data_IF_388019103130
#
_entry.id   IF_388019103130
#
_cell.length_a   1.000
_cell.length_b   1.000
_cell.length_c   1.000
_cell.angle_alpha   90.00
_cell.angle_beta   90.00
_cell.angle_gamma   90.00
#
_symmetry.space_group_name_H-M   'P 1'
#
loop_
_entity.id
_entity.type
_entity.pdbx_description
1 polymer ?
#
# COMPACT_ATOMS: atom_id res chain seq x y z
N UNK A 1 10.92 -15.15 32.97
CA UNK A 1 10.59 -14.45 34.23
C UNK A 1 9.16 -13.39 33.84
N UNK A 2 8.55 -12.61 34.60
CA UNK A 2 7.59 -11.93 34.32
C UNK A 2 8.21 -10.95 35.96
N UNK A 3 8.34 -9.63 35.38
CA UNK A 3 8.69 -8.49 36.37
C UNK A 3 7.05 -7.90 37.16
N UNK A 4 6.08 -8.28 36.48
CA UNK A 4 4.69 -7.34 36.50
C UNK A 4 4.82 -6.56 35.45
N UNK A 5 5.88 -6.21 34.68
CA UNK A 5 5.39 -5.38 33.43
C UNK A 5 6.06 -6.06 32.17
N UNK A 6 6.71 -6.51 32.00
CA UNK A 6 7.51 -7.20 30.74
C UNK A 6 7.93 -8.76 30.96
N UNK A 7 8.06 -9.52 29.86
CA UNK A 7 8.45 -10.91 29.65
C UNK A 7 10.29 -11.07 29.91
N UNK A 8 10.85 -11.89 30.26
CA UNK A 8 12.18 -11.76 30.47
C UNK A 8 12.50 -13.41 30.46
N UNK A 9 13.78 -13.47 29.77
CA UNK A 9 14.56 -14.71 29.61
C UNK A 9 15.60 -15.07 31.25
N UNK A 10 14.85 -16.69 31.69
CA UNK A 10 15.93 -16.91 32.72
C UNK A 10 16.26 -18.24 32.19
N UNK A 11 17.45 -18.81 32.73
CA UNK A 11 17.77 -20.48 33.31
C UNK A 11 17.31 -20.84 34.43
N UNK A 12 17.42 -20.12 34.93
CA UNK A 12 16.54 -20.41 36.13
C UNK A 12 14.90 -21.06 36.25
N UNK A 13 14.50 -22.56 36.19
CA UNK A 13 13.43 -23.06 36.43
C UNK A 13 12.67 -22.24 37.18
N UNK A 14 12.75 -22.43 38.46
CA UNK A 14 11.92 -21.97 39.50
C UNK A 14 11.72 -20.41 39.53
N UNK A 15 12.05 -19.18 38.46
CA UNK A 15 11.72 -18.23 38.12
C UNK A 15 11.13 -18.21 37.06
N UNK A 16 10.25 -19.02 36.09
CA UNK A 16 9.68 -19.41 34.79
C UNK A 16 8.01 -18.86 35.62
N UNK A 17 7.37 -17.90 35.03
CA UNK A 17 6.51 -17.69 34.65
C UNK A 17 5.72 -19.22 34.23
N UNK A 18 4.20 -19.69 35.66
CA UNK A 18 3.65 -20.50 34.58
C UNK A 18 2.41 -20.04 33.98
N UNK A 19 2.47 -20.24 32.77
CA UNK A 19 0.86 -20.32 32.27
C UNK A 19 0.12 -21.50 31.57
N UNK A 20 -1.55 -21.26 31.74
CA UNK A 20 -2.44 -21.90 32.14
C UNK A 20 -2.56 -21.60 30.41
N UNK A 21 -2.14 -23.38 30.21
CA UNK A 21 -2.57 -23.63 28.34
C UNK A 21 -4.29 -24.01 28.52
N UNK A 22 -4.89 -23.07 27.65
CA UNK A 22 -6.08 -23.50 26.99
C UNK A 22 -6.53 -23.75 25.45
N UNK A 23 -7.41 -24.06 24.87
CA UNK A 23 -8.15 -23.70 23.63
C UNK A 23 -8.18 -22.28 23.54
N UNK A 24 -7.75 -21.85 21.96
CA UNK A 24 -8.12 -20.14 21.87
C UNK A 24 -9.39 -20.93 20.63
N UNK A 25 -10.08 -20.07 20.97
CA UNK A 25 -11.63 -19.93 20.03
C UNK A 25 -11.12 -19.01 18.94
N UNK A 26 -10.48 -18.22 18.63
CA UNK A 26 -10.42 -17.62 17.65
C UNK A 26 -10.46 -18.11 16.00
N UNK A 27 -9.80 -18.88 15.85
CA UNK A 27 -9.88 -19.92 14.57
C UNK A 27 -11.25 -21.22 14.50
N UNK A 28 -12.00 -20.84 15.74
CA UNK A 28 -13.42 -22.17 15.84
C UNK A 28 -14.03 -22.56 14.58
N UNK A 29 -14.43 -22.12 13.69
CA UNK A 29 -14.69 -22.40 12.09
C UNK A 29 -13.90 -23.40 11.43
N UNK A 30 -12.70 -23.45 12.02
CA UNK A 30 -11.80 -24.56 10.96
C UNK A 30 -12.08 -25.69 11.47
N UNK A 31 -12.92 -25.83 12.81
CA UNK A 31 -12.46 -27.10 13.73
C UNK A 31 -11.43 -27.78 14.24
N UNK A 32 -10.37 -26.71 13.65
CA UNK A 32 -8.81 -27.42 14.31
C UNK A 32 -8.70 -26.45 15.54
N UNK A 33 -7.93 -27.87 16.06
CA UNK A 33 -7.71 -26.89 17.99
C UNK A 33 -6.64 -25.78 17.46
N UNK A 34 -6.48 -24.63 18.22
CA UNK A 34 -6.19 -24.05 18.27
C UNK A 34 -5.26 -23.39 20.40
N UNK A 35 -4.32 -23.07 20.30
CA UNK A 35 -3.75 -23.27 21.65
C UNK A 35 -3.62 -21.59 22.56
N UNK A 36 -3.16 -21.20 23.68
CA UNK A 36 -2.96 -19.52 23.84
C UNK A 36 -2.49 -20.46 25.23
N UNK A 37 -1.21 -19.49 25.83
CA UNK A 37 -0.79 -19.41 27.18
C UNK A 37 -1.65 -18.29 27.82
N UNK A 38 -2.21 -18.68 28.94
CA UNK A 38 -2.99 -17.67 29.35
C UNK A 38 -2.01 -17.53 30.70
N UNK A 39 -2.52 -16.41 31.57
CA UNK A 39 -2.16 -15.80 32.77
C UNK A 39 -2.78 -16.87 33.65
N UNK A 40 -2.35 -16.58 35.24
CA UNK A 40 -2.61 -17.59 36.45
C UNK A 40 -4.15 -17.23 36.57
N UNK A 41 -4.55 -16.12 36.04
CA UNK A 41 -6.36 -15.86 36.36
C UNK A 41 -7.12 -15.92 35.17
N UNK A 42 -6.31 -16.23 33.96
CA UNK A 42 -7.17 -16.48 32.84
C UNK A 42 -7.44 -15.10 32.17
N UNK A 43 -7.21 -13.57 32.50
CA UNK A 43 -7.53 -12.66 32.02
C UNK A 43 -7.05 -12.11 30.88
N UNK A 44 -5.65 -12.45 30.86
CA UNK A 44 -4.59 -12.12 29.62
C UNK A 44 -4.37 -13.16 28.95
N UNK A 45 -3.63 -13.34 27.89
CA UNK A 45 -2.38 -14.59 27.07
C UNK A 45 -1.18 -14.16 27.02
N UNK A 46 -0.63 -14.94 26.49
CA UNK A 46 0.54 -14.38 26.21
C UNK A 46 0.96 -13.91 24.48
N UNK A 47 1.70 -13.37 24.35
CA UNK A 47 1.30 -13.05 22.56
C UNK A 47 1.85 -12.26 21.81
N UNK A 48 2.18 -11.44 20.80
CA UNK A 48 2.57 -10.15 20.34
C UNK A 48 1.58 -8.86 20.17
N UNK A 49 1.17 -7.67 20.50
CA UNK A 49 0.22 -6.98 19.79
C UNK A 49 0.02 -6.64 18.26
N UNK A 50 1.39 -6.95 18.16
CA UNK A 50 2.22 -5.92 17.27
C UNK A 50 2.59 -7.47 15.78
N UNK A 51 1.70 -7.47 14.79
CA UNK A 51 1.80 -8.43 13.39
C UNK A 51 2.93 -8.36 13.08
N UNK A 52 4.22 -7.27 13.09
CA UNK A 52 5.12 -7.42 12.52
C UNK A 52 6.52 -8.07 13.24
N UNK A 53 5.92 -8.13 14.57
CA UNK A 53 6.49 -8.67 15.82
C UNK A 53 7.03 -7.33 17.15
N UNK A 54 7.87 -8.17 17.70
CA UNK A 54 7.56 -7.04 18.85
C UNK A 54 8.23 -7.87 20.46
N UNK A 55 8.32 -7.64 21.36
CA UNK A 55 8.58 -7.99 22.39
C UNK A 55 7.02 -8.88 22.42
N UNK A 56 7.55 -9.89 23.41
CA UNK A 56 6.10 -10.39 24.32
C UNK A 56 5.66 -10.10 24.93
N UNK A 57 4.54 -9.74 25.07
CA UNK A 57 3.36 -8.86 26.43
C UNK A 57 2.20 -9.74 26.44
N UNK A 58 1.42 -8.88 27.51
CA UNK A 58 -0.04 -9.75 27.86
C UNK A 58 -0.96 -8.82 26.22
N UNK A 59 -1.41 -9.76 25.70
CA UNK A 59 -2.45 -9.61 24.84
C UNK A 59 -4.08 -10.02 25.25
N UNK A 60 -5.26 -10.01 24.29
CA UNK A 60 -6.21 -10.41 24.53
C UNK A 60 -6.29 -11.75 24.70
N UNK A 61 -6.91 -12.49 25.49
CA UNK A 61 -7.29 -14.39 24.91
C UNK A 61 -8.37 -14.85 24.03
N UNK A 62 -8.42 -15.81 23.39
CA UNK A 62 -8.98 -15.65 22.34
C UNK A 62 -9.30 -15.03 21.18
N UNK A 63 -7.83 -14.03 21.07
CA UNK A 63 -7.44 -12.92 19.97
C UNK A 63 -6.69 -14.06 19.06
N UNK A 64 -6.27 -13.31 17.59
CA UNK A 64 -4.89 -13.87 16.52
C UNK A 64 -4.00 -13.49 17.08
N UNK A 65 -3.55 -12.70 18.04
CA UNK A 65 -2.25 -12.18 18.70
C UNK A 65 -1.80 -13.20 20.01
N UNK A 66 -2.69 -14.30 20.50
CA UNK A 66 -2.44 -15.48 21.32
C UNK A 66 -2.76 -16.22 20.75
N UNK A 67 -2.78 -16.71 19.73
CA UNK A 67 -3.21 -18.12 19.15
C UNK A 67 -1.59 -18.80 18.90
N UNK A 68 -1.39 -19.75 18.76
CA UNK A 68 -0.58 -20.84 19.71
C UNK A 68 -0.53 -22.00 18.37
N UNK A 69 0.21 -21.81 17.49
CA UNK A 69 0.28 -23.20 16.64
C UNK A 69 1.81 -24.27 16.87
N UNK A 70 1.12 -25.47 16.95
CA UNK A 70 2.44 -26.66 16.64
C UNK A 70 2.96 -26.63 15.62
N UNK A 71 3.90 -26.35 15.42
CA UNK A 71 4.71 -26.89 14.07
C UNK A 71 6.22 -27.33 14.20
N UNK A 72 6.39 -28.31 13.31
CA UNK A 72 7.78 -28.88 13.35
C UNK A 72 9.19 -27.97 13.08
N UNK A 73 8.65 -27.11 12.44
CA UNK A 73 9.46 -25.97 11.84
C UNK A 73 9.23 -24.88 12.82
N UNK A 74 10.14 -23.97 13.30
CA UNK A 74 9.98 -22.43 13.61
C UNK A 74 9.37 -21.87 12.69
N UNK A 75 8.67 -21.87 11.60
CA UNK A 75 8.76 -21.36 10.59
C UNK A 75 6.75 -21.51 10.66
N UNK A 76 6.22 -20.21 10.79
CA UNK A 76 4.99 -19.66 10.45
C UNK A 76 4.21 -19.27 9.36
N UNK A 77 3.05 -18.66 8.96
CA UNK A 77 2.93 -18.34 7.63
C UNK A 77 2.90 -16.54 7.96
N UNK A 78 3.22 -15.91 6.75
CA UNK A 78 3.80 -14.17 7.36
C UNK A 78 2.41 -13.81 7.38
N UNK A 79 2.03 -13.21 8.53
CA UNK A 79 1.04 -12.51 8.78
C UNK A 79 0.67 -10.85 7.92
N UNK A 80 -0.54 -10.66 7.24
CA UNK A 80 -0.93 -9.31 6.66
C UNK A 80 -0.48 -8.26 7.70
N UNK A 81 -0.22 -7.16 7.37
CA UNK A 81 0.47 -6.20 8.01
C UNK A 81 -1.20 -5.40 7.80
N UNK A 82 -1.89 -4.80 8.93
CA UNK A 82 -2.60 -3.61 9.04
C UNK A 82 -2.26 -2.57 8.68
N UNK A 83 -3.04 -2.01 7.66
CA UNK A 83 -3.14 -0.54 7.95
C UNK A 83 -3.71 0.56 8.92
N UNK A 84 -2.54 1.15 9.18
CA UNK A 84 -3.00 2.11 10.80
C UNK A 84 -3.46 3.26 10.44
N UNK A 85 -2.35 3.96 9.45
CA UNK A 85 -2.82 5.32 8.97
C UNK A 85 -2.74 5.22 7.46
N UNK A 86 -2.78 6.22 7.14
CA UNK A 86 -2.66 6.75 5.78
C UNK A 86 -1.02 6.53 4.89
N UNK A 87 -0.02 7.05 6.51
CA UNK A 87 1.37 7.38 6.62
C UNK A 87 1.71 5.64 6.37
N UNK A 88 1.19 4.69 6.96
CA UNK A 88 1.97 3.18 7.14
C UNK A 88 0.78 2.30 6.11
N UNK A 89 0.41 2.79 4.52
CA UNK A 89 -0.51 2.07 4.14
C UNK A 89 0.26 0.83 3.26
N UNK A 90 0.14 -0.42 3.80
CA UNK A 90 0.25 -1.71 3.10
C UNK A 90 -0.75 -1.80 2.50
N UNK A 91 -0.51 -2.32 0.81
CA UNK A 91 -1.31 -2.63 -0.51
C UNK A 91 -1.18 -3.85 -0.97
N UNK A 92 -2.25 -5.07 -0.50
CA UNK A 92 -1.54 -5.91 -1.25
C UNK A 92 -2.51 -6.06 -2.34
N UNK A 93 -1.81 -7.23 -3.39
CA UNK A 93 -2.85 -7.82 -4.15
C UNK A 93 -3.66 -9.11 -3.55
N UNK A 94 -4.75 -9.40 -3.39
CA UNK A 94 -5.08 -10.34 -2.51
C UNK A 94 -5.76 -11.69 -3.96
N UNK A 95 -4.67 -12.53 -3.88
CA UNK A 95 -4.78 -13.32 -5.22
C UNK A 95 -5.47 -14.83 -4.28
N UNK A 96 -5.94 -15.21 -5.43
CA UNK A 96 -6.78 -17.06 -5.64
C UNK A 96 -5.59 -17.90 -5.64
N UNK A 97 -4.83 -18.61 -5.31
CA UNK A 97 -3.38 -19.35 -5.23
C UNK A 97 -3.88 -19.66 -6.44
N UNK A 98 -4.68 -21.08 -6.63
CA UNK A 98 -5.00 -21.40 -8.09
C UNK A 98 -5.38 -21.43 -9.26
N UNK A 99 -5.87 -19.93 -9.06
CA UNK A 99 -6.46 -19.70 -10.17
C UNK A 99 -5.23 -18.24 -10.84
N UNK A 100 -4.55 -17.98 -10.10
CA UNK A 100 -3.46 -16.67 -9.96
C UNK A 100 -4.26 -15.30 -10.32
N UNK A 101 -5.29 -15.45 -10.15
CA UNK A 101 -6.22 -13.89 -10.13
C UNK A 101 -6.55 -13.38 -8.57
N UNK A 102 -6.62 -12.17 -8.89
CA UNK A 102 -6.90 -11.01 -7.76
C UNK A 102 -8.28 -10.81 -7.88
N UNK A 103 -8.38 -9.72 -6.90
CA UNK A 103 -9.55 -8.95 -6.69
C UNK A 103 -9.68 -7.84 -7.30
N UNK A 104 -10.69 -7.15 -7.67
CA UNK A 104 -10.73 -5.73 -8.49
C UNK A 104 -12.16 -5.19 -8.16
N UNK A 105 -11.96 -4.29 -7.01
CA UNK A 105 -12.61 -3.26 -7.02
C UNK A 105 -13.19 -2.51 -8.67
N UNK A 106 -14.16 -3.17 -8.71
CA UNK A 106 -15.40 -2.01 -10.63
C UNK A 106 -15.85 -1.09 -9.70
N UNK A 107 -15.47 -0.48 -9.28
CA UNK A 107 -16.45 0.67 -8.59
C UNK A 107 -17.11 0.44 -7.39
N UNK A 108 -17.55 1.58 -6.53
CA UNK A 108 -18.53 1.36 -5.67
C UNK A 108 -20.42 1.26 -5.88
N UNK A 109 -20.56 -0.14 -5.16
CA UNK A 109 -21.98 -0.21 -6.12
C UNK A 109 -21.87 -1.06 -6.86
N UNK A 110 -20.19 -1.62 -7.31
CA UNK A 110 -20.53 -2.92 -8.44
C UNK A 110 -20.37 -3.85 -7.92
N UNK A 111 -20.10 -5.15 -8.70
CA UNK A 111 -19.45 -6.75 -7.91
C UNK A 111 -18.02 -6.92 -8.01
N UNK A 112 -17.38 -7.28 -7.11
CA UNK A 112 -16.28 -7.82 -6.91
C UNK A 112 -15.73 -8.90 -8.09
N UNK A 113 -14.69 -8.45 -9.59
CA UNK A 113 -14.48 -9.11 -10.68
C UNK A 113 -13.00 -9.43 -9.91
N UNK A 114 -12.57 -10.96 -10.66
CA UNK A 114 -11.47 -11.42 -10.62
C UNK A 114 -10.74 -11.07 -11.37
N UNK A 115 -9.19 -10.40 -11.89
CA UNK A 115 -8.74 -10.17 -12.99
C UNK A 115 -7.01 -10.51 -12.86
N UNK A 116 -6.33 -10.73 -13.98
CA UNK A 116 -4.93 -10.66 -13.86
C UNK A 116 -4.49 -9.81 -13.18
N UNK A 117 -3.69 -9.72 -12.21
CA UNK A 117 -2.66 -8.84 -10.99
C UNK A 117 -1.73 -7.51 -12.26
N UNK A 118 -1.96 -6.52 -11.53
CA UNK A 118 -0.96 -5.39 -12.87
C UNK A 118 -1.43 -4.35 -11.91
N UNK A 119 0.15 -3.46 -11.86
CA UNK A 119 0.19 -2.02 -11.29
C UNK A 119 -1.25 -1.32 -11.60
N UNK A 120 -2.37 -1.56 -10.90
CA UNK A 120 -3.42 -0.76 -11.17
C UNK A 120 -3.97 -0.72 -9.15
N UNK A 121 -4.79 0.66 -9.01
CA UNK A 121 -5.12 1.18 -7.79
C UNK A 121 -6.38 -0.10 -7.62
N UNK A 122 -7.36 -0.17 -8.70
CA UNK A 122 -8.79 -1.29 -8.85
C UNK A 122 -8.39 -2.23 -8.13
N UNK A 123 -7.16 -2.97 -8.43
CA UNK A 123 -6.78 -4.96 -7.72
C UNK A 123 -5.35 -4.66 -6.37
N UNK A 124 -5.60 -3.22 -5.79
CA UNK A 124 -4.85 -3.59 -4.99
C UNK A 124 -6.26 -3.28 -3.34
N UNK A 125 -5.50 -3.47 -2.39
CA UNK A 125 -6.17 -3.51 -1.29
C UNK A 125 -5.24 -3.47 0.06
N UNK A 126 -6.04 -2.06 0.83
CA UNK A 126 -5.35 -2.70 2.18
C UNK A 126 -6.43 -3.51 3.17
N UNK A 127 -5.70 -3.65 4.51
CA UNK A 127 -6.75 -4.71 5.28
C UNK A 127 -6.81 -3.07 6.73
N UNK A 128 -7.88 -2.93 7.03
CA UNK A 128 -7.58 -1.94 8.52
C UNK A 128 -8.37 -2.83 10.02
N UNK A 129 -7.64 -2.78 10.78
CA UNK A 129 -8.21 -3.34 11.90
C UNK A 129 -9.44 -2.74 12.58
N UNK A 130 -10.64 -3.95 13.14
CA UNK A 130 -11.74 -3.41 14.01
C UNK A 130 -11.70 -3.62 14.62
N UNK A 131 -12.01 -2.92 15.72
CA UNK A 131 -12.06 -2.87 17.18
C UNK A 131 -13.39 -3.34 17.51
N UNK A 132 -13.45 -4.04 18.18
CA UNK A 132 -15.07 -4.74 18.81
C UNK A 132 -15.17 -4.56 20.40
N UNK A 133 -16.02 -3.57 21.17
CA UNK A 133 -15.82 -3.36 22.48
C UNK A 133 -14.51 -2.73 22.86
N UNK A 134 -13.80 -2.21 21.67
CA UNK A 134 -12.67 -1.49 21.70
C UNK A 134 -11.60 -1.93 22.19
N UNK A 135 -11.70 -3.25 21.99
CA UNK A 135 -10.62 -4.70 21.75
C UNK A 135 -10.27 -4.99 20.22
N UNK A 136 -8.77 -5.11 20.29
CA UNK A 136 -8.77 -5.94 18.70
C UNK A 136 -8.38 -7.23 18.78
N UNK A 137 -9.47 -8.08 18.11
CA UNK A 137 -8.94 -9.44 17.93
C UNK A 137 -8.45 -10.34 16.77
N UNK A 138 -8.60 -9.12 15.76
CA UNK A 138 -7.56 -9.34 14.84
C UNK A 138 -8.67 -9.89 13.67
N UNK A 139 -9.57 -9.10 13.77
CA UNK A 139 -10.50 -9.21 12.60
C UNK A 139 -10.19 -7.58 11.48
N UNK A 140 -10.81 -7.55 10.88
CA UNK A 140 -10.38 -6.98 9.42
C UNK A 140 -11.36 -5.88 8.20
N UNK A 141 -11.44 -5.03 7.81
CA UNK A 141 -12.26 -4.85 6.45
C UNK A 141 -11.28 -4.21 5.72
N UNK A 142 -11.62 -4.76 4.52
CA UNK A 142 -10.66 -4.92 3.81
C UNK A 142 -11.17 -3.61 2.62
N UNK A 143 -10.06 -2.53 2.14
CA UNK A 143 -10.70 -1.46 1.70
C UNK A 143 -9.65 -1.24 0.12
N UNK A 144 -10.15 -1.26 -1.30
CA UNK A 144 -9.54 -0.64 -2.21
C UNK A 144 -8.81 0.50 -1.56
N UNK A 145 -7.55 0.33 -3.09
CA UNK A 145 -6.70 1.45 -2.85
C UNK A 145 -7.76 3.07 -3.83
N UNK A 146 -8.97 3.24 -4.60
CA UNK A 146 -9.75 3.44 -4.74
C UNK A 146 -10.51 4.36 -3.50
N UNK A 147 -10.39 3.73 -2.48
CA UNK A 147 -10.96 4.15 -1.15
C UNK A 147 -12.51 3.38 -0.79
N UNK A 148 -12.65 2.52 -1.68
CA UNK A 148 -13.93 1.84 -1.20
C UNK A 148 -14.18 0.21 -0.18
N UNK A 149 -15.04 0.49 0.47
CA UNK A 149 -14.89 -0.93 1.38
C UNK A 149 -15.68 -1.73 0.71
N UNK A 150 -15.29 -3.44 0.86
CA UNK A 150 -15.71 -4.69 0.73
C UNK A 150 -16.70 -4.85 1.59
N UNK A 151 -17.88 -5.04 1.27
CA UNK A 151 -19.31 -4.99 1.35
C UNK A 151 -19.96 -6.52 1.12
N UNK A 152 -20.87 -6.91 1.72
CA UNK A 152 -21.74 -8.18 1.36
C UNK A 152 -23.12 -7.90 0.61
N UNK A 153 -23.39 -8.25 -0.61
CA UNK A 153 -24.68 -8.24 -0.99
C UNK A 153 -25.28 -9.44 -1.58
N UNK A 154 -26.00 -9.81 -0.54
CA UNK A 154 -26.60 -10.74 -0.76
C UNK A 154 -25.39 -12.32 -0.54
N UNK A 155 -25.49 -12.72 -1.87
CA UNK A 155 -24.44 -14.22 -1.84
C UNK A 155 -22.67 -13.89 -2.66
N UNK A 156 -23.53 -12.70 -2.81
CA UNK A 156 -21.91 -11.88 -4.18
C UNK A 156 -21.22 -11.09 -2.61
N UNK A 157 -20.01 -9.89 -3.62
CA UNK A 157 -19.30 -9.41 -2.42
C UNK A 157 -19.33 -8.05 -3.68
N UNK A 158 -19.58 -6.97 -3.24
CA UNK A 158 -19.37 -5.82 -3.64
C UNK A 158 -18.50 -4.68 -3.11
N UNK A 159 -18.17 -3.44 -3.64
CA UNK A 159 -17.57 -1.70 -2.92
C UNK A 159 -18.78 -1.21 -2.30
N UNK A 160 -18.40 -0.41 -1.76
CA UNK A 160 -19.42 0.89 -1.08
C UNK A 160 -18.55 1.68 -0.43
N UNK A 161 -18.82 2.77 -0.65
CA UNK A 161 -17.95 4.49 -0.25
C UNK A 161 -18.14 4.48 1.51
N UNK A 162 -19.42 3.50 2.23
CA UNK A 162 -19.23 3.70 3.47
C UNK A 162 -19.27 2.62 4.52
N UNK A 163 -18.03 2.68 5.05
CA UNK A 163 -17.45 2.61 6.35
C UNK A 163 -18.61 1.15 7.18
N UNK A 164 -19.68 1.74 7.40
CA UNK A 164 -20.65 1.58 8.05
C UNK A 164 -21.04 -0.01 7.71
N UNK A 165 -21.01 0.11 6.93
CA UNK A 165 -21.97 -0.80 5.68
C UNK A 165 -20.51 -2.10 5.23
N UNK A 166 -19.80 -2.28 5.89
CA UNK A 166 -18.17 -2.87 5.26
C UNK A 166 -18.45 -4.35 5.97
N UNK A 167 -18.25 -5.15 4.82
CA UNK A 167 -17.64 -6.69 5.79
C UNK A 167 -16.91 -6.74 6.48
N UNK A 168 -17.15 -7.16 7.47
CA UNK A 168 -15.55 -7.72 8.94
C UNK A 168 -15.60 -9.18 8.77
N UNK A 169 -14.05 -8.97 8.65
CA UNK A 169 -13.41 -10.45 8.09
C UNK A 169 -12.83 -10.40 9.05
N UNK A 170 -12.30 -12.26 9.09
CA UNK A 170 -11.34 -12.94 10.08
C UNK A 170 -10.70 -13.65 9.39
N UNK A 171 -9.11 -13.26 8.75
CA UNK A 171 -8.16 -13.73 8.63
C UNK A 171 -7.63 -14.94 9.50
N UNK A 172 -8.10 -16.19 8.99
CA UNK A 172 -7.79 -17.74 9.52
C UNK A 172 -7.02 -18.33 8.96
N UNK A 173 -6.29 -19.07 9.30
CA UNK A 173 -5.08 -19.85 8.93
C UNK A 173 -5.42 -21.14 8.16
N UNK A 174 -5.47 -21.74 7.15
CA UNK A 174 -5.53 -22.76 6.72
C UNK A 174 -4.36 -23.88 6.82
N UNK A 175 -4.30 -25.06 7.34
CA UNK A 175 -2.98 -25.96 7.61
C UNK A 175 -2.27 -26.69 6.87
N UNK A 176 -2.88 -27.16 5.57
CA UNK A 176 -2.61 -27.04 4.53
C UNK A 176 -2.14 -26.81 3.54
N UNK A 177 -2.14 -25.39 3.42
CA UNK A 177 -1.68 -24.65 2.31
C UNK A 177 -0.70 -23.42 3.24
N UNK A 178 0.43 -23.51 3.10
CA UNK A 178 1.67 -22.68 3.83
C UNK A 178 1.15 -20.96 3.26
N UNK A 179 1.28 -20.24 4.20
CA UNK A 179 1.28 -18.79 3.62
C UNK A 179 -0.06 -18.31 2.76
N UNK A 180 -1.20 -19.16 3.40
CA UNK A 180 -2.04 -18.57 2.59
C UNK A 180 -3.54 -18.49 3.72
N UNK A 181 -4.52 -17.82 3.63
CA UNK A 181 -5.45 -17.51 4.72
C UNK A 181 -6.99 -17.90 3.92
N UNK A 182 -8.32 -17.61 5.19
CA UNK A 182 -9.22 -17.89 4.76
C UNK A 182 -9.83 -16.67 5.14
N UNK A 183 -10.64 -15.56 4.18
CA UNK A 183 -11.50 -14.24 5.05
C UNK A 183 -12.79 -14.72 5.64
N UNK A 184 -12.84 -15.10 6.66
CA UNK A 184 -14.01 -15.42 7.50
C UNK A 184 -15.07 -14.14 7.47
N UNK A 185 -16.20 -14.70 7.79
CA UNK A 185 -17.07 -13.85 7.75
C UNK A 185 -17.46 -13.32 9.07
N UNK A 186 -17.67 -12.08 10.06
CA UNK A 186 -17.86 -12.45 10.98
C UNK A 186 -19.04 -11.06 11.40
N UNK A 187 -19.73 -10.38 10.34
CA UNK A 187 -20.36 -9.46 11.31
C UNK A 187 -21.65 -9.73 10.27
N UNK A 188 -21.95 -11.07 9.64
CA UNK A 188 -23.22 -11.43 9.15
C UNK A 188 -23.70 -12.92 9.91
N UNK A 189 -25.43 -12.53 10.43
CA UNK A 189 -25.48 -13.86 11.32
C UNK A 189 -25.59 -15.44 10.23
N UNK A 190 -24.98 -16.27 10.95
CA UNK A 190 -25.10 -17.88 10.03
C UNK A 190 -24.14 -17.41 9.11
N UNK A 191 -23.48 -16.84 9.10
CA UNK A 191 -22.29 -16.64 8.05
C UNK A 191 -20.40 -16.96 8.48
N UNK A 192 -20.42 -16.79 10.12
CA UNK A 192 -19.75 -16.63 10.92
C UNK A 192 -18.27 -18.43 10.61
N UNK A 193 -19.33 -19.52 9.93
CA UNK A 193 -18.34 -20.69 9.20
C UNK A 193 -18.11 -20.51 7.58
N UNK A 194 -18.39 -18.97 7.36
CA UNK A 194 -17.84 -19.00 5.54
C UNK A 194 -16.88 -17.96 5.66
N UNK A 195 -15.81 -18.41 4.42
CA UNK A 195 -15.18 -17.20 4.00
C UNK A 195 -15.27 -16.46 2.83
N UNK A 196 -14.66 -15.53 2.40
CA UNK A 196 -14.65 -15.59 0.67
C UNK A 196 -14.33 -16.65 -0.10
N UNK A 197 -15.10 -16.54 -1.41
CA UNK A 197 -14.61 -17.80 -2.40
C UNK A 197 -14.41 -16.97 -3.86
N UNK A 198 -13.47 -17.10 -4.39
CA UNK A 198 -13.40 -17.67 -5.86
C UNK A 198 -14.49 -18.11 -6.68
N UNK A 199 -15.30 -17.44 -7.21
CA UNK A 199 -16.43 -18.90 -7.66
C UNK A 199 -16.02 -18.45 -9.12
N UNK A 200 -15.49 -19.79 -9.71
CA UNK A 200 -15.92 -19.77 -11.41
C UNK A 200 -17.09 -20.77 -11.69
N UNK A 201 -17.94 -20.08 -12.29
CA UNK A 201 -19.36 -20.32 -12.98
C UNK A 201 -19.37 -21.60 -14.06
N UNK A 202 -18.88 -22.54 -13.93
CA UNK A 202 -19.23 -23.36 -15.65
C UNK A 202 -20.63 -23.40 -15.69
N UNK A 203 -21.60 -22.25 -16.03
CA UNK A 203 -22.87 -22.37 -16.64
C UNK A 203 -23.57 -21.24 -16.42
N UNK A 204 -23.58 -19.92 -15.99
CA UNK A 204 -24.43 -19.14 -15.75
C UNK A 204 -23.88 -17.70 -15.92
N UNK A 205 -22.90 -17.45 -14.98
CA UNK A 205 -22.08 -16.17 -14.96
C UNK A 205 -21.05 -15.94 -16.14
N UNK A 206 -21.16 -14.95 -16.96
CA UNK A 206 -20.08 -14.74 -18.05
C UNK A 206 -18.77 -14.26 -17.36
N UNK A 207 -19.04 -13.71 -15.97
CA UNK A 207 -17.40 -13.07 -15.02
C UNK A 207 -17.41 -14.24 -13.92
N UNK A 208 -16.40 -13.93 -14.01
CA UNK A 208 -15.58 -14.31 -12.31
C UNK A 208 -16.16 -13.27 -11.47
N UNK A 209 -16.47 -13.87 -10.10
CA UNK A 209 -16.88 -13.05 -9.37
C UNK A 209 -16.50 -14.01 -7.61
N UNK A 210 -16.46 -13.15 -6.70
CA UNK A 210 -16.18 -13.69 -5.72
C UNK A 210 -17.96 -13.73 -4.56
N UNK A 211 -18.17 -14.95 -3.87
CA UNK A 211 -19.37 -15.24 -3.11
C UNK A 211 -18.36 -15.91 -1.95
N UNK A 212 -19.39 -16.71 -1.40
CA UNK A 212 -18.86 -17.60 -0.20
C UNK A 212 -18.68 -19.32 -0.15
N UNK A 213 -17.95 -19.58 0.38
CA UNK A 213 -17.49 -21.15 0.69
C UNK A 213 -17.33 -21.39 2.27
N UNK A 214 -17.30 -22.60 2.69
CA UNK A 214 -17.26 -22.85 4.34
C UNK A 214 -15.82 -22.83 4.25
N UNK A 215 -15.27 -22.34 5.37
CA UNK A 215 -13.72 -21.94 5.78
C UNK A 215 -13.12 -23.24 6.03
N UNK A 216 -13.59 -24.36 6.37
CA UNK A 216 -12.82 -25.63 6.48
C UNK A 216 -12.61 -26.26 4.96
N UNK A 217 -13.29 -25.82 3.90
CA UNK A 217 -13.87 -26.64 2.59
C UNK A 217 -12.68 -27.41 2.38
N UNK A 218 -10.94 -27.12 2.52
CA UNK A 218 -10.16 -27.66 1.65
C UNK A 218 -10.02 -26.94 0.43
N UNK A 219 -11.04 -26.52 -0.02
CA UNK A 219 -10.48 -25.76 -1.65
C UNK A 219 -9.75 -24.74 -1.71
N UNK A 220 -8.64 -24.85 -2.46
CA UNK A 220 -8.08 -23.84 -2.59
C UNK A 220 -8.51 -22.40 -3.30
N UNK A 221 -9.85 -22.27 -3.43
CA UNK A 221 -10.95 -20.91 -3.97
C UNK A 221 -11.42 -20.15 -3.24
N UNK A 222 -11.41 -21.01 -1.69
CA UNK A 222 -11.64 -19.87 -0.54
C UNK A 222 -10.01 -19.44 0.03
N UNK A 223 -9.26 -19.89 -0.33
CA UNK A 223 -7.51 -19.12 0.15
C UNK A 223 -7.16 -18.12 -0.67
N UNK A 224 -6.80 -17.32 0.31
CA UNK A 224 -6.29 -15.93 -0.40
C UNK A 224 -4.58 -16.07 0.66
N UNK A 225 -3.98 -15.36 -0.67
CA UNK A 225 -2.61 -14.79 -0.56
C UNK A 225 -2.51 -13.57 -0.66
N UNK A 226 -1.87 -13.08 0.55
CA UNK A 226 -1.83 -11.09 0.11
C UNK A 226 -0.53 -11.29 -0.20
N UNK A 227 -0.29 -10.61 -0.85
CA UNK A 227 0.74 -10.89 -1.63
C UNK A 227 1.18 -9.26 -1.66
N UNK A 228 2.49 -8.87 -1.05
CA UNK A 228 2.33 -7.43 -0.52
C UNK A 228 2.62 -6.85 -2.11
N UNK A 229 2.51 -5.50 -2.19
CA UNK A 229 2.81 -4.87 -3.49
C UNK A 229 2.98 -3.89 -3.42
N UNK A 230 4.56 -4.25 -4.40
CA UNK A 230 5.42 -3.18 -4.61
C UNK A 230 5.12 -1.75 -5.71
N UNK A 231 4.38 -0.29 -5.13
CA UNK A 231 3.80 0.54 -5.72
C UNK A 231 4.50 1.73 -5.49
N UNK A 232 5.68 1.91 -4.82
CA UNK A 232 6.62 3.25 -5.20
C UNK A 232 7.08 3.23 -6.77
N UNK A 233 7.38 4.49 -7.23
CA UNK A 233 8.67 4.74 -8.12
C UNK A 233 9.76 4.32 -7.85
N UNK A 234 10.73 4.30 -8.29
CA UNK A 234 11.84 4.38 -8.26
C UNK A 234 12.44 5.19 -8.27
N UNK A 235 12.95 5.49 -6.98
CA UNK A 235 14.04 6.56 -6.18
C UNK A 235 15.35 6.19 -6.98
N UNK A 236 16.67 7.35 -6.26
CA UNK A 236 17.67 6.54 -6.72
C UNK A 236 18.76 7.63 -5.54
N UNK A 237 20.19 6.70 -5.55
CA UNK A 237 21.03 8.35 -4.92
C UNK A 237 21.55 9.32 -6.49
N UNK A 238 22.06 10.34 -5.68
CA UNK A 238 22.24 11.54 -6.59
C UNK A 238 24.00 11.06 -7.10
N UNK A 239 23.38 11.21 -8.89
CA UNK A 239 24.64 10.88 -9.66
C UNK A 239 24.40 9.82 -10.28
N UNK A 240 22.89 9.23 -10.15
CA UNK A 240 22.36 8.36 -11.12
C UNK A 240 21.46 8.94 -12.16
N UNK A 241 21.56 7.36 -12.84
CA UNK A 241 21.00 7.89 -14.21
C UNK A 241 19.68 7.63 -14.23
N UNK A 242 18.49 7.52 -13.46
CA UNK A 242 17.16 7.12 -13.73
C UNK A 242 16.53 8.55 -13.49
N UNK A 243 15.73 8.45 -14.69
CA UNK A 243 15.00 10.09 -15.45
C UNK A 243 13.93 9.53 -15.60
N UNK A 244 12.58 10.33 -15.09
CA UNK A 244 11.21 10.48 -15.38
C UNK A 244 10.29 10.89 -16.06
N UNK A 245 8.93 11.47 -16.52
CA UNK A 245 8.10 12.26 -16.33
C UNK A 245 7.14 12.27 -15.25
N UNK A 246 6.98 13.45 -14.67
CA UNK A 246 5.95 13.30 -13.88
C UNK A 246 4.55 13.89 -14.61
N UNK A 247 3.56 13.03 -15.28
CA UNK A 247 2.55 13.75 -15.24
C UNK A 247 1.49 13.97 -14.22
N UNK A 248 0.32 14.39 -14.80
CA UNK A 248 -0.82 14.85 -13.71
C UNK A 248 -2.20 14.53 -14.41
N UNK A 249 -2.42 13.28 -14.96
CA UNK A 249 -3.44 12.88 -15.61
C UNK A 249 -4.66 12.79 -15.32
N UNK A 250 -5.18 13.56 -14.58
CA UNK A 250 -6.67 13.70 -13.65
C UNK A 250 -6.82 15.37 -14.06
N UNK A 251 -6.08 16.22 -14.53
CA UNK A 251 -5.93 17.42 -14.79
C UNK A 251 -6.00 17.50 -16.46
N UNK A 252 -7.09 18.47 -16.89
CA UNK A 252 -7.74 18.39 -17.99
C UNK A 252 -6.44 18.93 -19.01
N UNK A 253 -6.11 18.22 -20.20
CA UNK A 253 -5.38 18.57 -20.78
C UNK A 253 -3.34 17.84 -20.31
N UNK A 254 -3.53 16.89 -19.57
CA UNK A 254 -2.98 15.53 -18.76
C UNK A 254 -1.51 16.82 -18.81
N UNK A 255 -1.40 17.36 -18.23
CA UNK A 255 -0.17 18.15 -18.25
C UNK A 255 0.88 17.69 -17.44
N UNK A 256 2.03 17.69 -17.82
CA UNK A 256 3.54 17.41 -17.70
C UNK A 256 4.28 18.08 -17.26
N UNK A 257 5.10 17.67 -15.72
CA UNK A 257 6.34 18.88 -15.21
C UNK A 257 7.06 19.23 -15.84
N UNK A 258 7.61 20.39 -16.22
CA UNK A 258 8.58 20.78 -17.20
C UNK A 258 9.55 21.93 -16.60
N UNK A 259 10.57 22.03 -17.57
CA UNK A 259 11.53 23.27 -17.42
C UNK A 259 11.39 24.74 -17.88
N UNK A 260 10.18 25.28 -17.72
CA UNK A 260 9.68 26.70 -18.27
C UNK A 260 9.50 27.76 -17.85
N UNK A 261 11.24 28.22 -16.65
CA UNK A 261 11.23 29.50 -16.29
C UNK A 261 10.92 29.05 -14.22
N UNK A 262 10.72 29.92 -14.20
CA UNK A 262 10.55 30.16 -12.45
C UNK A 262 9.24 30.86 -11.93
N UNK A 263 8.10 30.27 -11.62
CA UNK A 263 8.45 28.93 -11.01
C UNK A 263 8.20 27.86 -11.64
N UNK A 264 8.56 26.22 -11.64
CA UNK A 264 7.96 25.21 -12.29
C UNK A 264 6.67 25.43 -12.84
N UNK A 265 7.34 25.30 -14.51
CA UNK A 265 6.34 25.68 -15.13
C UNK A 265 5.49 24.28 -15.32
N UNK A 266 4.43 24.12 -15.85
CA UNK A 266 3.86 22.86 -16.60
C UNK A 266 3.63 22.92 -17.74
N UNK A 267 3.54 22.07 -18.66
CA UNK A 267 3.30 21.88 -20.39
C UNK A 267 2.34 20.73 -20.71
N UNK A 268 1.46 21.13 -21.29
CA UNK A 268 0.76 19.94 -22.03
C UNK A 268 1.38 19.21 -23.48
N UNK A 269 2.37 19.91 -23.97
CA UNK A 269 3.00 18.96 -24.96
C UNK A 269 3.47 17.43 -23.93
N UNK A 270 3.13 16.94 -25.13
CA UNK A 270 3.19 15.40 -25.15
C UNK A 270 4.57 14.63 -24.36
N UNK A 271 4.45 13.95 -23.37
CA UNK A 271 5.86 13.38 -22.54
C UNK A 271 6.38 13.16 -23.93
N UNK A 272 7.85 13.94 -24.16
CA UNK A 272 8.84 13.77 -25.03
C UNK A 272 10.48 13.84 -24.39
N UNK A 273 10.72 13.45 -25.45
CA UNK A 273 12.76 12.92 -24.60
C UNK A 273 13.54 14.16 -24.46
N UNK A 274 12.50 15.66 -24.47
CA UNK A 274 13.51 16.79 -23.97
C UNK A 274 13.92 16.79 -22.85
N UNK A 275 15.12 17.36 -22.27
CA UNK A 275 15.95 17.89 -21.28
C UNK A 275 15.24 18.50 -20.69
N UNK A 276 13.84 19.07 -20.81
CA UNK A 276 13.23 20.25 -20.11
C UNK A 276 11.73 19.47 -19.39
N UNK A 277 11.53 18.17 -19.43
CA UNK A 277 10.55 17.20 -19.21
C UNK A 277 11.01 16.40 -18.22
N UNK A 278 11.93 16.37 -17.85
CA UNK A 278 12.51 15.01 -16.92
C UNK A 278 13.09 15.00 -15.79
N UNK A 279 12.76 14.92 -14.64
CA UNK A 279 12.64 14.74 -13.57
C UNK A 279 13.41 13.39 -12.71
N UNK A 280 14.55 13.78 -11.80
CA UNK A 280 14.92 12.51 -10.77
C UNK A 280 14.51 12.42 -9.24
N UNK A 281 13.91 11.35 -8.85
CA UNK A 281 13.53 11.25 -7.44
C UNK A 281 14.59 10.78 -6.83
N UNK A 282 15.61 12.07 -5.99
CA UNK A 282 16.97 11.39 -5.17
C UNK A 282 15.94 11.26 -3.84
N UNK A 283 16.87 9.77 -3.46
CA UNK A 283 16.00 9.67 -2.06
C UNK A 283 15.47 8.34 -1.91
N UNK A 284 14.35 8.22 -1.22
CA UNK A 284 13.30 7.50 -0.92
C UNK A 284 11.62 7.73 -0.58
N UNK A 285 10.90 7.13 -1.15
CA UNK A 285 9.45 7.21 -0.80
C UNK A 285 8.81 8.24 0.17
N UNK A 286 9.21 8.04 1.24
CA UNK A 286 9.40 9.10 2.36
C UNK A 286 10.34 10.15 2.46
N UNK A 287 11.38 10.04 1.94
CA UNK A 287 12.09 11.39 2.07
C UNK A 287 12.88 11.55 0.35
N UNK A 288 12.15 12.76 -0.79
CA UNK A 288 13.14 12.39 -1.44
C UNK A 288 13.26 13.99 -2.01
N UNK A 289 13.99 14.51 -2.94
CA UNK A 289 14.86 15.96 -3.78
C UNK A 289 14.09 15.67 -5.39
N UNK A 290 13.51 16.54 -5.92
CA UNK A 290 13.30 16.61 -7.02
C UNK A 290 14.47 17.26 -7.97
N UNK A 291 15.42 16.58 -9.12
CA UNK A 291 15.57 17.48 -10.02
C UNK A 291 15.49 17.27 -10.90
N UNK A 292 15.77 18.14 -11.92
CA UNK A 292 15.04 18.64 -13.29
C UNK A 292 16.42 18.36 -14.33
N UNK A 293 15.84 17.92 -15.52
CA UNK A 293 17.26 17.39 -16.46
C UNK A 293 18.17 18.74 -16.64
N UNK A 294 17.70 19.98 -16.69
CA UNK A 294 18.45 21.14 -16.97
C UNK A 294 19.75 21.02 -15.38
N UNK A 295 19.29 20.11 -14.46
CA UNK A 295 20.76 19.84 -13.33
C UNK A 295 19.71 21.25 -12.13
N UNK A 296 18.79 21.64 -12.06
CA UNK A 296 18.16 22.37 -10.93
C UNK A 296 17.47 21.97 -10.27
N UNK A 297 17.10 21.42 -9.00
CA UNK A 297 16.56 21.23 -7.94
C UNK A 297 15.15 22.21 -7.72
N UNK A 298 13.74 21.52 -7.27
CA UNK A 298 12.83 21.98 -6.78
C UNK A 298 13.03 22.59 -5.26
N UNK A 299 13.04 23.73 -4.86
CA UNK A 299 14.01 24.43 -3.58
C UNK A 299 12.77 25.46 -3.01
N UNK A 300 12.70 25.82 -1.86
CA UNK A 300 12.06 27.08 -1.48
C UNK A 300 12.45 28.27 -1.33
N UNK A 301 11.90 29.34 -2.04
CA UNK A 301 12.78 30.68 -1.54
C UNK A 301 12.43 31.03 -0.16
N UNK A 302 13.17 32.20 0.04
CA UNK A 302 12.74 33.33 1.35
C UNK A 302 11.81 33.20 1.70
N UNK A 303 10.60 33.18 0.92
CA UNK A 303 9.47 33.50 1.02
C UNK A 303 8.49 32.28 1.31
N UNK A 304 9.15 30.98 1.16
CA UNK A 304 8.49 29.21 1.05
C UNK A 304 7.65 29.32 -0.21
N UNK A 305 8.05 30.09 -1.18
CA UNK A 305 7.80 29.40 -2.67
C UNK A 305 8.64 28.36 -3.34
N UNK A 306 7.44 27.68 -3.84
CA UNK A 306 8.67 26.75 -5.04
C UNK A 306 9.36 27.68 -6.26
N UNK A 307 10.57 27.17 -6.19
CA UNK A 307 11.84 27.94 -7.30
C UNK A 307 12.35 26.76 -7.58
N UNK A 308 12.94 26.70 -9.08
CA UNK A 308 14.21 26.35 -9.60
C UNK A 308 15.55 27.02 -9.40
N UNK A 309 16.30 26.30 -8.57
CA UNK A 309 17.62 26.95 -8.44
C UNK A 309 18.99 25.57 -8.64
N UNK A 310 19.60 26.12 -9.05
CA UNK A 310 21.04 25.30 -8.92
C UNK A 310 22.59 25.59 -8.10
N UNK A 311 21.54 26.87 -7.39
CA UNK A 311 22.34 26.60 -5.79
C UNK A 311 21.73 26.38 -4.86
N UNK A 312 22.60 24.90 -4.08
CA UNK A 312 21.90 24.50 -3.00
C UNK A 312 21.78 24.99 -1.54
N UNK A 313 23.14 25.99 -1.66
CA UNK A 313 23.69 26.63 -0.25
C UNK A 313 22.64 27.99 -0.78
N UNK A 314 22.76 28.46 -1.26
CA UNK A 314 21.24 29.59 -0.89
C UNK A 314 20.11 29.25 -0.74
N UNK A 315 19.67 28.12 -2.42
CA UNK A 315 18.17 27.80 -2.09
C UNK A 315 18.25 26.33 -1.85
N UNK A 316 18.11 25.75 -0.21
CA UNK A 316 17.90 24.54 -0.05
C UNK A 316 16.59 23.70 -0.45
N UNK A 317 17.50 22.37 -1.26
CA UNK A 317 16.19 21.31 -1.85
C UNK A 317 15.21 21.27 -1.25
N UNK A 318 13.80 21.42 -1.62
CA UNK A 318 12.66 21.21 -0.86
C UNK A 318 12.42 19.52 -0.82
N UNK A 319 12.41 19.11 0.26
CA UNK A 319 12.14 17.67 0.90
C UNK A 319 10.87 17.36 0.81
N UNK A 320 10.59 16.03 0.20
CA UNK A 320 8.90 15.97 -0.65
C UNK A 320 8.68 14.31 0.42
N UNK A 321 7.96 13.96 0.48
CA UNK A 321 7.37 12.14 0.94
C UNK A 321 5.94 11.90 -0.30
N UNK A 322 5.81 11.12 -0.60
CA UNK A 322 4.89 9.97 -1.39
C UNK A 322 3.39 9.67 -0.51
N UNK A 323 2.57 10.64 -1.04
CA UNK A 323 0.94 10.05 -0.28
C UNK A 323 0.26 9.51 -1.13
N UNK A 324 -0.62 8.55 -1.19
CA UNK A 324 -1.23 7.88 -2.01
C UNK A 324 -3.13 8.67 -2.55
N UNK A 325 -2.70 8.97 -3.67
CA UNK A 325 -3.68 9.79 -3.80
C UNK A 325 -5.05 9.15 -4.45
N UNK A 326 -6.42 9.10 -3.47
CA UNK A 326 -7.33 8.41 -4.35
C UNK A 326 -8.21 9.08 -4.78
N UNK A 327 -8.09 9.52 -5.80
CA UNK A 327 -9.05 9.42 -7.06
C UNK A 327 -9.72 8.58 -7.44
N UNK A 328 -11.19 8.74 -7.86
CA UNK A 328 -11.84 7.70 -8.41
C UNK A 328 -12.62 7.52 -9.53
N UNK A 329 -11.24 8.27 -10.38
CA UNK A 329 -10.98 7.79 -11.66
C UNK A 329 -10.07 7.08 -12.61
N UNK A 330 -9.09 6.98 -11.87
CA UNK A 330 -7.96 6.49 -12.58
C UNK A 330 -7.16 5.15 -12.18
N UNK A 331 -6.78 4.04 -13.28
CA UNK A 331 -6.58 2.90 -12.84
C UNK A 331 -5.22 2.90 -12.74
N UNK A 332 -4.80 4.24 -12.95
CA UNK A 332 -2.79 4.09 -12.65
C UNK A 332 -2.77 4.60 -10.74
N UNK A 333 -1.61 4.35 -10.62
CA UNK A 333 -1.32 4.16 -8.98
C UNK A 333 -0.87 5.81 -9.47
N UNK A 334 -1.57 6.90 -8.54
CA UNK A 334 -1.44 8.05 -8.24
C UNK A 334 -0.90 8.73 -7.23
N UNK A 335 0.10 9.86 -6.82
CA UNK A 335 0.77 9.93 -5.84
C UNK A 335 0.13 11.50 -5.77
N UNK A 336 0.35 12.01 -4.25
CA UNK A 336 0.09 13.60 -3.30
C UNK A 336 1.93 13.40 -3.28
N UNK A 337 2.35 14.48 -4.09
CA UNK A 337 3.14 15.06 -3.62
C UNK A 337 3.64 15.94 -2.08
N UNK A 338 4.33 15.94 -1.09
CA UNK A 338 3.74 16.20 0.29
C UNK A 338 4.86 16.62 0.38
N UNK A 339 5.20 18.03 1.26
CA UNK A 339 6.48 18.68 1.99
C UNK A 339 6.57 17.90 3.38
N UNK A 340 7.75 17.59 3.31
CA UNK A 340 8.36 17.28 4.66
C UNK A 340 7.69 18.52 6.36
N UNK A 341 7.82 17.53 7.35
CA UNK A 341 7.57 18.79 8.63
C UNK A 341 9.49 19.40 8.37
N UNK A 342 9.55 20.98 9.07
CA UNK A 342 11.07 21.02 9.07
C UNK A 342 11.92 20.26 9.78
N UNK A 343 11.23 19.28 10.96
CA UNK A 343 12.32 18.71 11.29
C UNK A 343 12.50 17.02 10.79
N UNK A 344 12.06 16.98 9.35
CA UNK A 344 12.21 15.91 8.46
C UNK A 344 11.55 14.79 8.55
N UNK A 345 10.39 15.28 9.98
CA UNK A 345 9.44 13.77 9.75
C UNK A 345 8.15 14.14 8.95
N UNK A 346 7.65 12.85 8.41
CA UNK A 346 6.70 12.71 7.76
C UNK A 346 5.37 13.09 8.98
N UNK A 347 4.31 13.46 8.63
CA UNK A 347 3.36 14.17 9.37
C UNK A 347 2.16 12.84 9.23
N UNK A 348 1.74 12.88 10.21
CA UNK A 348 0.30 11.26 9.88
C UNK A 348 -0.92 12.16 9.15
N UNK A 349 -0.94 13.19 8.86
CA UNK A 349 -1.84 13.60 7.72
C UNK A 349 -1.15 14.86 7.15
N UNK A 350 -1.13 14.39 5.54
CA UNK A 350 -0.67 16.18 4.70
C UNK A 350 -1.16 17.27 5.35
N UNK A 351 -0.27 18.83 5.45
CA UNK A 351 -0.83 19.62 5.75
C UNK A 351 -1.12 20.38 4.38
N UNK A 352 -0.30 19.97 3.55
CA UNK A 352 -0.17 20.57 2.30
C UNK A 352 0.29 19.49 0.53
N UNK A 353 0.05 20.12 -0.15
CA UNK A 353 0.25 18.89 -1.70
C UNK A 353 0.91 19.56 -2.30
N UNK A 354 2.00 19.74 -3.11
CA UNK A 354 1.92 20.37 -4.80
C UNK A 354 1.06 19.68 -5.35
N UNK A 355 0.86 20.85 -6.24
CA UNK A 355 -0.62 21.13 -6.90
C UNK A 355 -0.08 21.94 -8.50
N UNK A 356 -0.72 22.15 -9.59
CA UNK A 356 -1.25 23.21 -10.50
C UNK A 356 -1.95 24.35 -10.24
N UNK A 357 -1.34 25.04 -10.19
CA UNK A 357 -2.14 26.76 -9.88
C UNK A 357 -2.85 27.26 -11.57
N UNK A 358 -3.75 27.37 -10.75
CA UNK A 358 -4.24 28.40 -12.34
C UNK A 358 -4.12 29.17 -13.48
N UNK A 359 -2.76 29.90 -13.01
CA UNK A 359 -1.58 30.15 -13.70
C UNK A 359 -0.58 29.00 -14.70
N UNK A 360 -0.92 27.43 -14.76
CA UNK A 360 -0.22 26.39 -15.10
C UNK A 360 0.81 26.23 -14.71
N UNK A 361 1.56 26.64 -13.21
CA UNK A 361 2.84 26.74 -12.41
C UNK A 361 2.59 25.60 -11.36
N UNK A 362 3.73 25.48 -10.93
CA UNK A 362 3.68 24.19 -9.56
C UNK A 362 3.18 25.36 -8.42
N UNK A 363 2.19 24.92 -7.45
CA UNK A 363 1.99 25.59 -6.05
C UNK A 363 1.98 24.54 -5.48
N UNK A 364 2.05 25.04 -3.80
CA UNK A 364 1.65 24.36 -2.94
C UNK A 364 0.32 24.87 -2.28
N UNK A 365 -0.71 23.93 -2.64
CA UNK A 365 -2.00 23.57 -1.29
C UNK A 365 -2.10 23.41 0.09
N UNK A 366 -2.61 24.55 0.43
CA UNK A 366 -2.94 24.04 1.49
C UNK A 366 -4.19 24.47 2.19
N UNK A 367 -5.03 23.95 2.86
CA UNK A 367 -5.43 22.56 3.83
C UNK A 367 -5.26 21.49 2.42
N UNK A 368 -4.18 20.14 2.72
CA UNK A 368 -5.02 18.79 1.90
C UNK A 368 -6.28 18.30 2.52
N UNK A 369 -6.96 18.09 1.43
CA UNK A 369 -8.56 17.82 1.48
C UNK A 369 -8.78 16.86 2.72
N UNK A 370 -8.80 16.18 3.88
CA UNK A 370 -8.78 15.70 4.34
C UNK A 370 -10.26 14.44 3.88
N UNK A 371 -11.20 15.44 3.51
CA UNK A 371 -12.47 14.55 2.94
C UNK A 371 -12.58 15.52 1.57
N UNK A 372 -11.72 13.88 0.86
CA UNK A 372 -12.89 13.56 -0.61
C UNK A 372 -14.06 15.11 -1.38
N UNK A 373 -13.00 16.07 -1.69
CA UNK A 373 -13.09 17.34 -2.70
C UNK A 373 -12.19 16.10 -4.22
N UNK A 374 -13.03 15.43 -4.70
CA UNK A 374 -12.06 14.56 -5.75
C UNK A 374 -11.50 15.27 -7.06
N UNK A 375 -12.06 16.75 -7.20
CA UNK A 375 -11.68 18.06 -7.59
C UNK A 375 -10.35 18.77 -7.95
N UNK A 376 -9.69 18.53 -6.32
CA UNK A 376 -8.69 19.30 -5.55
C UNK A 376 -8.04 18.15 -5.63
N UNK A 377 -8.41 16.99 -5.27
CA UNK A 377 -7.16 15.80 -5.53
C UNK A 377 -6.11 15.64 -6.73
N UNK A 378 -7.42 15.90 -7.39
CA UNK A 378 -7.35 15.39 -9.19
C UNK A 378 -5.79 16.48 -9.48
N UNK A 379 -6.20 17.65 -9.08
CA UNK A 379 -4.97 18.99 -9.20
C UNK A 379 -3.79 18.99 -8.60
N UNK A 380 -3.39 17.83 -7.69
CA UNK A 380 -2.34 17.07 -7.13
C UNK A 380 -1.72 15.52 -7.22
N UNK A 381 -2.86 14.95 -8.50
CA UNK A 381 -2.59 13.55 -8.49
C UNK A 381 -1.32 13.32 -9.30
N UNK A 382 -0.41 13.20 -8.97
CA UNK A 382 0.85 12.65 -9.90
C UNK A 382 1.35 11.28 -10.51
N UNK A 383 1.36 10.98 -11.57
CA UNK A 383 1.31 9.62 -12.01
C UNK A 383 3.24 9.85 -12.49
N UNK A 384 3.97 8.70 -11.53
CA UNK A 384 5.28 8.80 -12.00
C UNK A 384 5.35 8.37 -13.46
N UNK A 385 5.89 8.21 -14.76
CA UNK A 385 5.95 7.78 -15.77
C UNK A 385 7.26 7.17 -16.05
N UNK A 386 7.19 5.74 -17.01
CA UNK A 386 8.02 5.35 -16.98
C UNK A 386 9.54 5.46 -17.25
N UNK A 387 10.84 5.04 -16.35
CA UNK A 387 11.80 5.21 -16.45
C UNK A 387 12.67 5.28 -18.25
N UNK A 388 12.68 6.81 -18.58
CA UNK A 388 13.06 7.29 -19.74
C UNK A 388 14.44 6.80 -19.99
N UNK A 389 14.96 6.47 -18.60
CA UNK A 389 16.77 6.20 -19.44
C UNK A 389 16.34 5.03 -20.33
N UNK A 390 17.26 4.50 -21.27
CA UNK A 390 17.87 2.78 -22.09
C UNK A 390 17.59 2.04 -20.59
N UNK A 391 16.93 0.91 -20.88
CA UNK A 391 17.47 -0.11 -19.50
C UNK A 391 18.94 -0.75 -20.20
N UNK A 392 20.13 -0.90 -19.66
CA UNK A 392 21.41 -1.57 -19.99
C UNK A 392 20.84 -2.66 -20.14
N UNK A 393 21.34 -3.70 -21.03
CA UNK A 393 21.04 -5.30 -21.21
C UNK A 393 21.49 -5.62 -19.54
N UNK A 394 21.11 -6.98 -19.63
CA UNK A 394 21.05 -7.68 -18.66
C UNK A 394 21.00 -9.06 -18.94
N UNK A 395 20.89 -10.12 -18.00
CA UNK A 395 21.77 -11.64 -18.51
C UNK A 395 20.47 -12.03 -18.71
N UNK A 396 19.28 -11.72 -19.00
CA UNK A 396 18.17 -12.22 -19.59
C UNK A 396 17.76 -11.50 -21.05
N UNK A 397 17.71 -10.29 -21.23
CA UNK A 397 17.42 -9.08 -22.16
C UNK A 397 18.81 -8.29 -23.37
N UNK A 398 18.94 -8.03 -24.20
CA UNK A 398 19.26 -7.40 -25.06
C UNK A 398 19.22 -6.89 -24.91
N UNK A 399 19.68 -5.07 -24.80
CA UNK A 399 18.97 -3.89 -25.36
C UNK A 399 20.29 -3.19 -26.44
N UNK A 400 19.53 -2.68 -27.74
CA UNK A 400 20.76 -2.16 -28.35
C UNK A 400 20.30 -0.55 -28.36
N UNK A 401 21.75 0.12 -28.54
CA UNK A 401 21.41 1.31 -28.79
C UNK A 401 22.35 2.00 -29.54
N UNK A 402 21.82 3.14 -30.82
CA UNK A 402 22.31 3.87 -31.66
C UNK A 402 22.84 5.43 -30.90
N UNK A 403 24.15 5.41 -31.13
CA UNK A 403 24.66 6.38 -30.51
C UNK A 403 24.65 7.62 -31.81
N UNK A 404 24.13 8.64 -32.29
CA UNK A 404 24.23 9.32 -33.12
C UNK A 404 25.02 10.57 -32.82
N UNK A 405 26.16 10.64 -33.19
CA UNK A 405 26.93 11.37 -33.44
C UNK A 405 26.51 12.79 -34.34
N UNK A 406 26.22 13.45 -33.96
CA UNK A 406 26.07 15.04 -34.71
C UNK A 406 27.23 15.08 -35.53
N UNK A 407 27.07 14.78 -36.72
CA UNK A 407 28.25 15.56 -37.85
C UNK A 407 29.64 16.63 -37.36
N UNK A 408 30.43 15.56 -36.67
CA UNK A 408 31.93 16.68 -36.54
C UNK A 408 32.02 17.30 -38.36
N UNK A 409 31.94 18.31 -37.91
CA UNK A 409 32.57 18.96 -38.88
C UNK A 409 34.00 19.39 -38.38
N UNK A 410 34.96 19.10 -39.40
CA UNK A 410 36.41 18.95 -38.93
C UNK A 410 36.62 20.30 -39.72
N UNK A 411 36.53 21.69 -39.15
CA UNK A 411 36.86 22.95 -39.91
C UNK A 411 37.24 24.15 -39.08
N UNK A 412 38.30 23.53 -37.44
CA UNK A 412 38.95 24.42 -36.79
C UNK A 412 40.13 24.31 -36.48
N UNK A 413 40.91 22.60 -36.82
CA UNK A 413 42.71 22.64 -36.51
C UNK A 413 43.17 23.26 -37.25
N UNK A 414 43.45 24.60 -37.47
CA UNK A 414 44.72 25.30 -37.53
C UNK A 414 45.11 26.35 -36.78
#
# INVERSE_FOLDING_TARGET
TFDGTAFGMSENAAKAYLFNLQDNSYESATNEVRFQLLSSDATQALGSPNVIGGPLEWVLPNSRFSVLRFAEFPSGPEHPVPTTSQADMTLYYLRFPNSGKVMQDAGAGADIIVADPSASMSKLWAIMPVQTDGQYLGDYIFVSALGNYLKRNDSEMETTANIDEATILRPVEFTSLTNTWQAQIMNVSGLSERALQYVNANGSHVNNWIGFGYVNSGTANNNLLFEKADIYPDFIEEGSGAWRYLQMPEVTDDPVLAVNGDPAALTTETPNRLQGQFWQNIGNEFDFILKNGTGKYLCYDDGGNLILSEDTLANKPAHFYLWLNRSNTSEQILWSICPLNDDGTMPGTPSSFLQRSDENTLSLASPYPANTATAELAKGAFFFGENMMPKFSNDTEKTFFFINFKEFTPNNLY
#
